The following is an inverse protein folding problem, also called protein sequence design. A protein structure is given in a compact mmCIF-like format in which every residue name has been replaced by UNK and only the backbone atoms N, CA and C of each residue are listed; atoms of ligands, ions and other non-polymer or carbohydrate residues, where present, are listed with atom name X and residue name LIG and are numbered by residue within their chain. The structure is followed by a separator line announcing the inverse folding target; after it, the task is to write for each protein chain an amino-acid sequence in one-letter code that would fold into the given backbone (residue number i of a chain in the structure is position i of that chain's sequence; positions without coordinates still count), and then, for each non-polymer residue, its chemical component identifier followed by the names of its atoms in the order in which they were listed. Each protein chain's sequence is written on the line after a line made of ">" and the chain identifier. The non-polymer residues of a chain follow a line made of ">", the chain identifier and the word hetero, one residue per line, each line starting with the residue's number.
data_IF_283120933212
#
_entry.id   IF_283120933212
#
_cell.length_a   1.000
_cell.length_b   1.000
_cell.length_c   1.000
_cell.angle_alpha   90.00
_cell.angle_beta   90.00
_cell.angle_gamma   90.00
#
_symmetry.space_group_name_H-M   'P 1'
#
loop_
_entity.id
_entity.type
_entity.pdbx_description
1 polymer ?
#
# COMPACT_ATOMS: atom_id res chain seq x y z
N UNK A 1 4.54 -14.76 -19.05
CA UNK A 1 5.61 -14.13 -18.99
C UNK A 1 6.06 -14.19 -17.23
N UNK A 2 7.04 -14.54 -16.64
CA UNK A 2 7.41 -14.53 -14.93
C UNK A 2 6.77 -13.23 -14.97
N UNK A 3 6.16 -12.90 -13.63
CA UNK A 3 6.04 -11.95 -13.19
C UNK A 3 7.53 -11.58 -12.21
N UNK A 4 8.09 -10.06 -11.99
CA UNK A 4 8.55 -9.15 -11.65
C UNK A 4 8.33 -9.27 -9.91
N UNK A 5 8.91 -10.05 -8.60
CA UNK A 5 8.74 -10.16 -7.88
C UNK A 5 9.52 -8.64 -7.32
N UNK A 6 8.54 -8.06 -6.17
CA UNK A 6 8.73 -6.65 -5.10
C UNK A 6 8.24 -6.52 -4.52
N UNK A 7 9.08 -5.68 -3.14
CA UNK A 7 8.31 -5.59 -2.32
C UNK A 7 8.47 -3.80 -2.37
N UNK A 8 7.14 -3.38 -2.05
CA UNK A 8 7.04 -1.94 -2.30
C UNK A 8 6.59 -1.66 -0.97
N UNK A 9 6.90 -0.42 -0.30
CA UNK A 9 6.46 0.05 1.05
C UNK A 9 5.99 1.58 0.19
N UNK A 10 4.93 1.83 1.02
CA UNK A 10 4.00 2.75 1.05
C UNK A 10 3.05 3.41 2.14
N UNK A 11 3.29 4.88 1.84
CA UNK A 11 3.04 5.46 3.39
C UNK A 11 1.77 6.61 2.61
N UNK A 12 1.13 7.38 3.22
CA UNK A 12 -0.08 7.99 2.96
C UNK A 12 -1.18 7.01 2.64
N UNK A 13 -2.40 6.05 3.83
CA UNK A 13 -2.92 4.86 3.38
C UNK A 13 -4.29 5.58 3.39
N UNK A 14 -4.74 6.58 2.67
CA UNK A 14 -5.98 7.21 2.40
C UNK A 14 -6.16 6.44 1.30
N UNK A 15 -7.59 6.75 1.16
CA UNK A 15 -8.29 6.47 0.24
C UNK A 15 -9.13 7.29 -0.65
N UNK A 16 -7.81 8.21 -1.01
CA UNK A 16 -8.58 9.62 -1.76
C UNK A 16 -7.05 9.96 -2.42
N UNK A 17 -7.56 10.43 -3.80
CA UNK A 17 -6.36 11.03 -4.51
C UNK A 17 -5.23 11.96 -4.23
N UNK A 18 -5.68 12.63 -3.41
CA UNK A 18 -4.89 13.60 -3.12
C UNK A 18 -5.21 14.46 -1.73
N UNK A 19 -4.54 14.58 -0.55
CA UNK A 19 -3.48 14.06 -0.33
C UNK A 19 -3.25 12.69 0.39
N UNK A 20 -2.19 11.83 0.29
CA UNK A 20 -1.97 10.46 0.47
C UNK A 20 -2.12 9.49 -0.32
N UNK A 21 -2.44 9.54 -1.72
CA UNK A 21 -2.84 8.53 -2.20
C UNK A 21 -2.21 6.79 -2.22
N UNK A 22 -2.12 6.70 -0.55
CA UNK A 22 -1.48 5.13 -0.54
C UNK A 22 -2.26 3.63 -1.01
N UNK A 23 -4.04 3.88 -0.81
CA UNK A 23 -4.78 3.25 -1.70
C UNK A 23 -5.13 3.04 -2.87
N UNK A 24 -5.25 3.85 -3.40
CA UNK A 24 -5.00 3.84 -4.98
C UNK A 24 -4.00 2.95 -5.39
N UNK A 25 -2.96 3.86 -5.07
CA UNK A 25 -1.52 3.06 -5.39
C UNK A 25 -1.50 1.42 -5.27
N UNK A 26 -1.64 0.74 -3.99
CA UNK A 26 -1.42 -0.13 -4.20
C UNK A 26 -2.36 -0.99 -4.70
N UNK A 27 -3.27 -0.74 -4.75
CA UNK A 27 -4.22 -1.30 -5.88
C UNK A 27 -3.69 -1.60 -7.00
N UNK A 28 -3.31 -0.31 -7.78
CA UNK A 28 -2.73 -0.59 -9.51
C UNK A 28 -1.86 -1.65 -9.09
N UNK A 29 -0.68 -1.33 -8.09
CA UNK A 29 0.82 -2.32 -7.95
C UNK A 29 -0.42 -3.59 -7.59
N UNK A 30 -1.06 -4.06 -7.48
CA UNK A 30 -1.33 -5.55 -7.20
C UNK A 30 -2.18 -5.98 -8.55
N UNK A 31 -2.69 -4.55 -9.66
CA UNK A 31 -3.55 -5.62 -10.88
C UNK A 31 -2.71 -5.39 -11.68
N UNK A 32 -1.28 -5.41 -11.85
CA UNK A 32 -0.35 -5.09 -12.39
C UNK A 32 -0.12 -6.77 -13.13
N UNK A 33 0.05 -6.71 -14.56
CA UNK A 33 0.19 -8.20 -14.91
C UNK A 33 2.20 -8.11 -14.90
N UNK A 34 2.29 -7.48 -14.64
CA UNK A 34 4.06 -7.65 -14.95
C UNK A 34 4.48 -7.55 -13.67
N UNK A 35 4.04 -7.33 -12.24
CA UNK A 35 4.09 -7.10 -11.55
C UNK A 35 3.69 -8.64 -10.29
N UNK A 36 4.77 -8.62 -9.53
CA UNK A 36 4.04 -9.57 -8.31
C UNK A 36 4.57 -9.01 -6.81
N UNK A 37 3.78 -8.18 -6.55
CA UNK A 37 3.98 -7.12 -5.49
C UNK A 37 3.48 -7.75 -3.96
N UNK A 38 5.11 -7.80 -3.14
CA UNK A 38 4.61 -7.79 -1.76
C UNK A 38 4.54 -6.28 -1.08
N UNK A 39 3.32 -5.86 -0.30
CA UNK A 39 3.63 -4.49 0.10
C UNK A 39 3.49 -4.09 1.79
N UNK A 40 4.56 -3.26 1.94
CA UNK A 40 4.30 -3.06 3.14
C UNK A 40 3.75 -1.28 3.32
N UNK A 41 3.02 -1.27 4.22
CA UNK A 41 2.00 -0.09 4.73
C UNK A 41 3.01 0.56 5.29
N UNK A 42 3.17 2.48 5.47
CA UNK A 42 3.76 3.01 6.64
C UNK A 42 2.51 3.50 6.78
N UNK A 43 2.22 3.31 8.04
CA UNK A 43 1.13 4.26 9.00
C UNK A 43 1.91 5.82 9.51
N UNK A 44 2.02 6.84 9.21
CA UNK A 44 2.03 8.19 10.14
C UNK A 44 0.50 8.77 10.84
N UNK A 45 -0.48 8.35 10.49
CA UNK A 45 -1.45 8.82 11.44
C UNK A 45 -2.40 7.48 11.40
N UNK A 46 -2.99 7.23 12.78
CA UNK A 46 -4.51 5.90 13.12
C UNK A 46 -5.72 5.93 12.14
N UNK A 47 -6.28 7.04 11.15
CA UNK A 47 -6.77 7.31 10.51
C UNK A 47 -7.06 7.09 9.36
N UNK A 48 -5.81 6.51 9.00
CA UNK A 48 -5.59 6.19 7.45
C UNK A 48 -6.78 5.23 7.47
N UNK A 49 -7.63 5.34 6.66
CA UNK A 49 -8.23 4.10 6.12
C UNK A 49 -7.78 2.86 5.57
N UNK A 50 -6.60 2.77 4.95
CA UNK A 50 -5.98 1.94 4.09
C UNK A 50 -4.94 1.05 5.47
N UNK A 51 -5.22 1.24 6.59
CA UNK A 51 -4.66 0.75 8.13
C UNK A 51 -5.63 -0.37 8.43
N UNK A 52 -6.98 -0.43 7.72
CA UNK A 52 -7.55 -1.51 8.35
C UNK A 52 -8.60 -2.19 7.75
N UNK A 53 -7.58 -1.79 5.64
CA UNK A 53 -8.38 -2.44 4.83
C UNK A 53 -8.15 -3.82 4.74
N UNK A 54 -8.35 -4.63 4.65
CA UNK A 54 -8.46 -6.30 4.61
C UNK A 54 -7.65 -6.43 3.03
N UNK A 55 -6.65 -7.36 2.89
CA UNK A 55 -5.70 -7.59 1.87
C UNK A 55 -5.17 -6.25 1.03
N UNK A 56 -5.79 -5.17 1.89
CA UNK A 56 -4.41 -4.13 1.11
C UNK A 56 -3.01 -4.24 1.23
N UNK A 57 -2.38 -4.69 2.32
CA UNK A 57 -1.23 -4.66 2.65
C UNK A 57 -0.95 -6.06 3.53
N UNK A 58 0.37 -6.72 3.17
CA UNK A 58 1.14 -7.55 3.49
C UNK A 58 1.13 -7.65 5.11
N UNK A 59 1.88 -6.74 5.40
CA UNK A 59 1.96 -5.66 6.66
C UNK A 59 2.33 -4.53 6.72
N UNK A 60 1.79 -3.40 8.17
CA UNK A 60 1.33 -2.39 8.18
C UNK A 60 2.05 -2.02 9.71
N UNK A 61 3.43 -1.14 9.42
CA UNK A 61 3.93 0.10 10.83
C UNK A 61 3.41 0.80 10.92
N UNK A 62 2.93 1.38 11.99
CA UNK A 62 3.54 2.41 12.82
C UNK A 62 4.57 3.04 12.51
N UNK A 63 4.73 4.56 11.77
CA UNK A 63 6.37 4.82 11.84
C UNK A 63 6.25 5.85 12.90
N UNK A 64 7.24 6.41 13.38
CA UNK A 64 7.58 7.16 14.62
C UNK A 64 7.24 8.73 13.57
N UNK A 65 7.06 10.31 14.45
CA UNK A 65 7.41 11.06 13.86
C UNK A 65 7.96 11.74 14.51
#
# INVERSE_FOLDING_TARGET
>A
MNKIKVTVAVSGLNATDNPGPGVPVIRALKESKELDCKIIGLAYENLEPGIYMEQLADKIYQVPY
#
